data_IF_151483978480
#
_entry.id   IF_151483978480
#
_cell.length_a   1.000
_cell.length_b   1.000
_cell.length_c   1.000
_cell.angle_alpha   90.00
_cell.angle_beta   90.00
_cell.angle_gamma   90.00
#
_symmetry.space_group_name_H-M   'P 1'
#
loop_
_entity.id
_entity.type
_entity.pdbx_description
1 polymer ?
#
# COMPACT_ATOMS: atom_id res chain seq x y z
N UNK A 1 -28.47 -1.65 8.81
CA UNK A 1 -28.35 -1.59 10.06
C UNK A 1 -26.51 -1.01 10.42
N UNK A 2 -25.72 -2.28 9.37
CA UNK A 2 -24.46 -2.00 9.56
C UNK A 2 -23.43 -0.80 9.05
N UNK A 3 -24.26 -0.06 7.93
CA UNK A 3 -23.75 1.43 7.18
C UNK A 3 -23.89 2.59 7.81
N UNK A 4 -24.81 2.16 8.87
CA UNK A 4 -25.66 3.85 10.23
C UNK A 4 -24.52 3.12 11.02
N UNK A 5 -24.34 2.32 11.66
CA UNK A 5 -23.47 1.98 12.84
C UNK A 5 -22.00 2.67 12.05
N UNK A 6 -21.72 2.21 11.56
CA UNK A 6 -20.23 2.40 11.00
C UNK A 6 -19.98 4.04 10.63
N UNK A 7 -21.05 5.01 10.56
CA UNK A 7 -21.25 6.59 10.11
C UNK A 7 -21.30 7.04 11.61
N UNK A 8 -22.36 6.76 12.31
CA UNK A 8 -22.72 7.21 13.70
C UNK A 8 -21.03 7.09 14.44
N UNK A 9 -20.51 5.90 14.22
CA UNK A 9 -19.09 5.52 15.27
C UNK A 9 -17.97 6.73 14.73
N UNK A 10 -17.94 6.46 13.35
CA UNK A 10 -16.81 8.04 12.61
C UNK A 10 -17.84 9.26 13.06
N UNK A 11 -18.49 9.92 13.10
CA UNK A 11 -19.17 10.91 13.74
C UNK A 11 -19.02 11.19 15.08
N UNK A 12 -19.06 10.05 15.96
CA UNK A 12 -18.48 10.30 17.62
C UNK A 12 -17.13 10.61 17.55
N UNK A 13 -16.63 9.85 16.70
CA UNK A 13 -14.50 9.55 16.99
C UNK A 13 -14.65 11.19 16.27
N UNK A 14 -14.81 11.73 15.17
CA UNK A 14 -14.65 12.79 14.77
C UNK A 14 -14.96 14.11 15.64
N UNK A 15 -16.40 14.02 16.53
CA UNK A 15 -17.16 14.83 17.49
C UNK A 15 -15.82 14.89 18.52
N UNK A 16 -15.30 13.42 19.09
CA UNK A 16 -14.32 13.86 20.11
C UNK A 16 -12.85 14.29 20.32
N UNK A 17 -12.30 14.22 18.87
CA UNK A 17 -11.12 14.44 18.25
C UNK A 17 -11.48 15.99 17.11
N UNK A 18 -11.47 16.95 17.36
CA UNK A 18 -12.27 18.22 16.40
C UNK A 18 -11.51 18.52 15.64
N UNK A 19 -10.03 18.73 16.54
CA UNK A 19 -8.93 19.18 15.78
C UNK A 19 -8.07 18.45 14.74
N UNK A 20 -8.09 16.88 15.61
CA UNK A 20 -7.67 15.99 13.74
C UNK A 20 -8.26 16.45 12.78
N UNK A 21 -9.32 16.31 13.08
CA UNK A 21 -10.92 15.71 11.63
C UNK A 21 -11.02 17.45 10.52
N UNK A 22 -10.55 18.74 11.85
CA UNK A 22 -10.27 19.90 11.24
C UNK A 22 -9.00 19.71 10.03
N UNK A 23 -7.68 19.07 11.03
CA UNK A 23 -6.54 19.47 10.22
C UNK A 23 -6.75 18.42 8.99
N UNK A 24 -7.09 17.22 8.97
CA UNK A 24 -7.34 16.18 7.90
C UNK A 24 -8.06 16.82 6.75
N UNK A 25 -9.10 17.54 7.24
CA UNK A 25 -10.38 17.89 5.90
C UNK A 25 -9.47 19.03 5.31
N UNK A 26 -8.63 19.98 5.85
CA UNK A 26 -8.19 20.85 5.47
C UNK A 26 -7.16 20.57 4.71
N UNK A 27 -6.15 19.74 4.72
CA UNK A 27 -5.71 19.06 4.09
C UNK A 27 -5.62 18.31 2.93
N UNK A 28 -7.04 17.36 3.16
CA UNK A 28 -7.51 17.18 1.95
C UNK A 28 -8.17 17.94 1.12
N UNK A 29 -8.80 19.13 1.61
CA UNK A 29 -9.06 20.25 0.94
C UNK A 29 -8.13 21.06 -0.12
N UNK A 30 -6.78 21.07 0.56
CA UNK A 30 -5.81 21.67 -0.14
C UNK A 30 -5.59 21.20 -1.56
N UNK A 31 -4.72 19.37 -0.97
CA UNK A 31 -4.80 18.78 -2.39
C UNK A 31 -6.20 18.65 -3.51
N UNK A 32 -7.08 19.08 -2.86
CA UNK A 32 -8.40 18.79 -3.74
C UNK A 32 -8.02 20.16 -4.63
N UNK A 33 -7.61 21.26 -3.95
CA UNK A 33 -7.66 22.61 -4.66
C UNK A 33 -6.69 22.65 -5.35
N UNK A 34 -5.85 21.97 -5.39
CA UNK A 34 -4.32 22.09 -6.13
C UNK A 34 -4.33 21.15 -7.44
N UNK A 35 -4.87 19.76 -7.17
CA UNK A 35 -4.83 19.00 -8.16
C UNK A 35 -6.28 19.14 -9.13
N UNK A 36 -7.85 19.59 -8.39
CA UNK A 36 -8.57 19.16 -9.36
C UNK A 36 -8.87 19.40 -10.82
N UNK A 37 -7.84 20.82 -11.32
CA UNK A 37 -7.87 21.35 -12.25
C UNK A 37 -6.62 20.54 -13.21
N UNK A 38 -6.26 19.75 -12.99
CA UNK A 38 -4.77 19.09 -13.24
C UNK A 38 -5.68 17.45 -14.15
N UNK A 39 -6.78 17.15 -13.73
CA UNK A 39 -7.76 16.11 -13.74
C UNK A 39 -8.70 16.56 -14.52
N UNK A 40 -8.98 15.41 -15.86
CA UNK A 40 -10.10 15.80 -16.72
C UNK A 40 -10.38 14.37 -17.20
N UNK A 41 -11.36 14.11 -16.79
CA UNK A 41 -12.42 13.11 -17.17
C UNK A 41 -12.97 12.94 -18.27
N UNK A 42 -13.32 12.91 -19.90
CA UNK A 42 -13.71 12.59 -20.80
C UNK A 42 -15.24 12.70 -20.64
N UNK A 43 -16.24 13.55 -21.17
CA UNK A 43 -17.68 13.86 -21.24
C UNK A 43 -18.36 13.37 -19.57
N UNK A 44 -17.58 13.18 -18.34
CA UNK A 44 -17.94 13.18 -16.98
C UNK A 44 -18.36 14.77 -16.78
N UNK A 45 -19.54 15.22 -15.85
CA UNK A 45 -19.43 16.36 -15.49
C UNK A 45 -18.35 16.50 -14.36
N UNK A 46 -17.88 17.98 -14.00
CA UNK A 46 -17.11 18.18 -13.26
C UNK A 46 -17.64 17.99 -11.74
N UNK A 47 -18.83 17.76 -11.55
CA UNK A 47 -19.46 17.55 -9.62
C UNK A 47 -19.30 16.16 -9.72
N UNK A 48 -19.17 15.40 -10.71
CA UNK A 48 -18.85 13.71 -10.61
C UNK A 48 -17.89 13.04 -10.32
N UNK A 49 -16.69 14.30 -11.53
CA UNK A 49 -15.24 14.23 -11.49
C UNK A 49 -15.09 14.79 -9.89
N UNK A 50 -15.22 15.49 -9.55
CA UNK A 50 -14.91 15.96 -8.42
C UNK A 50 -15.11 15.18 -7.10
N UNK A 51 -16.27 14.49 -6.89
CA UNK A 51 -17.23 13.43 -6.16
C UNK A 51 -15.61 12.39 -6.40
N UNK A 52 -15.68 11.85 -7.63
CA UNK A 52 -14.39 10.31 -7.34
C UNK A 52 -13.30 11.16 -7.19
N UNK A 53 -13.23 12.00 -7.23
CA UNK A 53 -11.48 13.09 -6.73
C UNK A 53 -11.14 12.49 -5.42
N UNK A 54 -12.32 13.37 -4.59
CA UNK A 54 -12.30 13.24 -3.61
C UNK A 54 -12.46 12.23 -2.08
N UNK A 55 -12.91 10.93 -3.03
CA UNK A 55 -12.87 9.83 -2.92
C UNK A 55 -11.66 8.68 -2.77
N UNK A 56 -10.65 9.08 -3.91
CA UNK A 56 -9.29 9.01 -4.15
C UNK A 56 -8.29 9.65 -3.32
N UNK A 57 -8.70 10.80 -2.82
CA UNK A 57 -7.97 11.42 -2.13
C UNK A 57 -7.84 11.16 -0.54
N UNK A 58 -8.93 10.58 -0.13
CA UNK A 58 -10.18 9.86 1.05
C UNK A 58 -9.11 8.96 1.19
N UNK A 59 -9.15 7.65 0.28
CA UNK A 59 -8.78 6.66 0.31
C UNK A 59 -6.70 6.86 0.02
N UNK A 60 -6.03 7.68 -0.43
CA UNK A 60 -4.73 8.01 -0.78
C UNK A 60 -4.03 8.51 0.47
N UNK A 61 -4.86 9.79 0.70
CA UNK A 61 -3.91 10.62 1.83
C UNK A 61 -4.67 9.97 3.05
N UNK A 62 -5.56 10.45 3.51
CA UNK A 62 -6.12 9.92 4.88
C UNK A 62 -6.01 8.35 5.39
N UNK A 63 -6.23 7.55 4.06
CA UNK A 63 -5.93 6.25 4.09
C UNK A 63 -6.45 5.28 5.01
N UNK A 64 -8.22 6.33 4.80
CA UNK A 64 -9.38 5.98 5.62
C UNK A 64 -9.70 4.37 5.40
N UNK A 65 -10.14 3.85 6.32
CA UNK A 65 -11.19 2.65 6.31
C UNK A 65 -12.49 2.48 5.44
N UNK A 66 -13.01 1.79 4.64
CA UNK A 66 -14.63 2.16 4.22
C UNK A 66 -15.92 2.58 4.88
N UNK A 67 -15.57 2.69 6.55
CA UNK A 67 -16.52 3.17 7.62
C UNK A 67 -16.29 4.56 7.18
N UNK A 68 -14.94 5.33 7.20
CA UNK A 68 -14.83 6.34 7.52
C UNK A 68 -15.04 7.11 5.61
N UNK A 69 -14.21 6.39 4.30
CA UNK A 69 -14.99 6.99 3.19
C UNK A 69 -16.39 7.27 2.75
N UNK A 70 -17.04 6.24 3.66
CA UNK A 70 -18.98 6.22 3.28
C UNK A 70 -19.51 7.60 4.16
N UNK A 71 -18.64 7.42 5.66
CA UNK A 71 -19.01 8.56 6.24
C UNK A 71 -18.74 9.89 5.70
N UNK A 72 -17.57 10.42 5.14
CA UNK A 72 -17.10 11.56 4.46
C UNK A 72 -17.50 11.75 3.28
N UNK A 73 -17.51 11.09 2.04
CA UNK A 73 -18.42 11.19 1.15
C UNK A 73 -20.03 11.51 1.48
N UNK A 74 -20.44 10.98 2.31
CA UNK A 74 -21.63 11.16 3.12
C UNK A 74 -22.25 12.93 3.22
N UNK A 75 -21.16 13.42 4.18
CA UNK A 75 -20.96 14.67 4.73
C UNK A 75 -20.50 15.55 3.76
N UNK A 76 -19.71 15.09 2.68
CA UNK A 76 -19.51 16.15 1.80
C UNK A 76 -21.28 16.16 0.56
N UNK A 77 -21.81 15.55 0.59
CA UNK A 77 -22.99 15.77 0.24
C UNK A 77 -23.96 16.46 0.70
N UNK A 78 -24.16 15.80 2.09
CA UNK A 78 -25.30 16.30 3.08
C UNK A 78 -24.49 16.78 4.23
N UNK A 79 -24.89 16.68 5.35
CA UNK A 79 -24.29 17.19 6.77
C UNK A 79 -24.10 16.11 7.60
N UNK A 80 -23.33 16.15 8.82
CA UNK A 80 -23.28 15.30 10.04
C UNK A 80 -24.69 14.75 10.27
N UNK A 81 -25.19 13.66 10.70
CA UNK A 81 -26.27 13.36 11.21
C UNK A 81 -26.59 13.99 12.25
N UNK A 82 -26.13 14.56 13.54
CA UNK A 82 -26.56 15.28 14.75
C UNK A 82 -26.86 16.96 13.70
N UNK A 83 -26.71 17.23 12.28
CA UNK A 83 -26.88 18.40 12.36
C UNK A 83 -28.01 18.57 11.77
N UNK A 84 -28.97 17.32 11.23
CA UNK A 84 -30.20 17.51 10.50
C UNK A 84 -31.13 17.50 12.00
N UNK A 85 -32.52 18.11 11.42
CA UNK A 85 -33.78 18.60 11.84
C UNK A 85 -34.42 17.03 11.98
N UNK A 86 -35.53 16.75 12.88
CA UNK A 86 -36.12 15.88 12.64
C UNK A 86 -37.07 15.32 11.14
N UNK A 87 -37.00 16.42 10.64
CA UNK A 87 -37.78 16.78 9.55
C UNK A 87 -37.07 16.32 7.96
N UNK A 88 -35.70 16.95 8.28
CA UNK A 88 -34.93 16.35 7.15
C UNK A 88 -34.30 14.77 7.34
N UNK A 89 -33.99 14.51 8.59
CA UNK A 89 -33.95 13.01 8.89
C UNK A 89 -35.18 12.00 8.38
N UNK A 90 -36.25 12.67 8.50
CA UNK A 90 -37.72 11.80 7.99
C UNK A 90 -37.39 11.78 6.30
N UNK A 91 -37.36 12.70 6.29
CA UNK A 91 -36.56 12.88 4.33
C UNK A 91 -35.68 11.99 3.88
N UNK A 92 -34.77 12.25 4.80
CA UNK A 92 -33.42 11.08 4.40
C UNK A 92 -34.12 10.15 4.33
N UNK A 93 -34.42 9.52 5.54
CA UNK A 93 -34.71 7.95 5.58
C UNK A 93 -35.29 7.20 4.68
N UNK A 94 -36.22 7.56 4.02
CA UNK A 94 -36.66 6.92 2.90
C UNK A 94 -35.88 6.56 1.76
N UNK A 95 -35.07 7.64 1.99
CA UNK A 95 -33.97 7.84 0.52
C UNK A 95 -32.57 6.80 0.93
N UNK A 96 -32.40 6.86 2.02
CA UNK A 96 -31.21 6.44 2.91
C UNK A 96 -30.40 4.85 1.95
N UNK A 97 -31.12 4.09 1.81
CA UNK A 97 -31.04 2.46 0.87
C UNK A 97 -30.03 3.18 -0.44
N UNK A 98 -30.94 4.07 -0.99
CA UNK A 98 -30.43 4.37 -2.60
C UNK A 98 -28.77 5.85 -2.55
N UNK A 99 -29.25 6.38 -0.98
CA UNK A 99 -27.79 7.30 -1.01
C UNK A 99 -26.66 6.39 -0.32
N UNK A 100 -26.90 5.04 0.34
CA UNK A 100 -25.81 4.18 0.91
C UNK A 100 -25.40 3.44 -0.44
N UNK A 101 -26.08 2.61 -1.37
CA UNK A 101 -25.61 2.33 -2.48
C UNK A 101 -24.86 3.31 -3.84
N UNK A 102 -25.51 4.21 -3.34
CA UNK A 102 -24.73 5.17 -4.57
C UNK A 102 -23.19 5.54 -4.13
N UNK A 103 -22.91 5.71 -2.87
CA UNK A 103 -21.46 5.66 -2.05
C UNK A 103 -20.88 4.56 -2.26
N UNK A 104 -21.34 3.63 -1.98
CA UNK A 104 -20.79 2.37 -2.20
C UNK A 104 -20.00 1.95 -3.83
N UNK A 105 -21.18 2.53 -4.71
CA UNK A 105 -20.73 2.29 -6.20
C UNK A 105 -19.78 3.73 -6.69
N UNK A 106 -19.78 4.40 -6.06
CA UNK A 106 -18.64 5.28 -5.88
C UNK A 106 -17.70 4.79 -5.44
N UNK A 107 -17.51 4.38 -4.55
CA UNK A 107 -16.01 4.03 -3.85
C UNK A 107 -15.52 3.15 -4.81
N UNK A 108 -16.48 1.90 -5.44
CA UNK A 108 -16.15 0.84 -5.87
C UNK A 108 -15.70 1.14 -7.49
N UNK A 109 -15.63 2.19 -7.71
CA UNK A 109 -15.74 2.82 -9.07
C UNK A 109 -14.55 2.64 -9.82
N UNK A 110 -14.07 1.80 -11.00
CA UNK A 110 -12.79 2.41 -11.62
C UNK A 110 -12.23 3.47 -11.64
N UNK A 111 -12.50 4.64 -11.85
CA UNK A 111 -12.70 6.10 -11.56
C UNK A 111 -11.28 6.09 -10.35
N UNK A 112 -11.86 5.84 -9.16
CA UNK A 112 -11.69 5.80 -8.04
C UNK A 112 -9.90 5.52 -7.61
N UNK A 113 -9.94 4.51 -8.39
CA UNK A 113 -8.85 4.01 -8.24
C UNK A 113 -8.19 4.06 -9.52
N UNK A 114 -8.08 5.18 -10.65
CA UNK A 114 -7.02 5.66 -11.55
C UNK A 114 -7.05 6.57 -10.97
N UNK A 115 -7.88 7.78 -10.22
CA UNK A 115 -8.01 8.50 -9.71
C UNK A 115 -6.28 8.50 -8.08
N UNK A 116 -6.99 7.48 -7.43
CA UNK A 116 -5.87 6.90 -6.55
C UNK A 116 -4.32 7.23 -6.82
N UNK A 117 -4.40 5.89 -8.15
CA UNK A 117 -3.14 5.38 -8.80
C UNK A 117 -2.29 7.21 -8.78
N UNK A 118 -3.12 8.47 -10.15
CA UNK A 118 -2.79 9.47 -9.85
C UNK A 118 -2.26 10.71 -8.86
N UNK A 119 -2.93 10.24 -7.96
CA UNK A 119 -3.15 11.23 -6.71
C UNK A 119 -1.98 10.91 -5.44
N UNK A 120 -1.50 9.74 -5.63
CA UNK A 120 -0.53 9.08 -4.83
C UNK A 120 1.02 9.24 -5.74
N UNK A 121 0.54 9.12 -6.95
CA UNK A 121 2.35 9.80 -7.67
C UNK A 121 2.63 11.53 -7.27
N UNK A 122 1.16 12.26 -7.08
CA UNK A 122 1.51 13.68 -6.53
C UNK A 122 1.51 13.64 -4.82
N UNK A 123 1.31 12.87 -4.16
CA UNK A 123 1.31 12.55 -2.56
C UNK A 123 2.69 12.95 -2.23
N UNK A 124 4.00 12.88 -2.70
CA UNK A 124 4.83 13.06 -2.32
C UNK A 124 5.63 14.52 -1.29
N UNK A 125 5.29 15.72 -1.92
CA UNK A 125 5.51 16.56 -1.45
C UNK A 125 4.02 17.50 -0.68
N UNK A 126 3.00 16.90 -0.74
CA UNK A 126 1.88 17.39 0.17
C UNK A 126 2.40 16.65 1.28
N UNK A 127 3.16 15.85 1.62
CA UNK A 127 3.23 14.92 2.91
C UNK A 127 4.19 16.05 3.72
N UNK A 128 5.06 16.07 2.95
CA UNK A 128 6.44 16.94 3.49
C UNK A 128 5.83 18.44 3.89
N UNK A 129 4.92 18.81 2.93
CA UNK A 129 4.66 20.14 3.16
C UNK A 129 3.92 20.34 4.41
N UNK A 130 2.81 19.44 4.09
CA UNK A 130 2.06 19.02 5.23
C UNK A 130 2.69 18.80 6.79
N UNK A 131 3.59 17.90 6.75
CA UNK A 131 4.92 17.63 7.81
C UNK A 131 5.38 19.09 8.45
N UNK A 132 6.10 19.77 7.82
CA UNK A 132 6.29 20.84 8.20
C UNK A 132 5.02 22.02 8.70
N UNK A 133 4.12 22.21 8.26
CA UNK A 133 3.04 22.96 8.52
C UNK A 133 2.35 22.65 10.48
N UNK A 134 2.72 21.37 9.96
CA UNK A 134 1.93 20.37 11.35
C UNK A 134 3.36 20.85 12.19
N UNK A 135 4.32 20.44 12.23
CA UNK A 135 5.31 20.70 13.14
C UNK A 135 6.17 21.88 13.52
N UNK A 136 5.68 23.04 12.52
CA UNK A 136 6.09 24.11 12.44
C UNK A 136 5.22 25.08 12.21
N UNK A 137 3.65 25.39 12.77
CA UNK A 137 2.82 25.87 12.55
C UNK A 137 3.15 27.42 12.89
N UNK A 138 3.64 27.79 14.43
CA UNK A 138 3.73 29.05 14.83
C UNK A 138 5.22 30.35 13.94
N UNK A 139 5.84 29.61 12.98
CA UNK A 139 6.57 30.19 12.38
C UNK A 139 6.35 29.84 10.67
N UNK A 140 5.23 29.03 10.61
CA UNK A 140 5.18 28.50 9.16
C UNK A 140 5.35 29.83 7.85
N UNK A 141 4.63 30.92 7.98
CA UNK A 141 4.75 32.29 7.73
C UNK A 141 6.46 32.49 7.06
N UNK A 142 6.78 32.49 7.99
CA UNK A 142 8.70 32.95 7.96
C UNK A 142 9.38 31.70 7.26
N UNK A 143 8.85 30.47 7.28
CA UNK A 143 9.68 29.46 6.50
C UNK A 143 9.19 29.69 4.98
N UNK A 144 7.71 29.69 4.99
CA UNK A 144 7.00 29.77 3.42
C UNK A 144 7.44 30.87 2.48
N UNK A 145 8.14 31.81 3.32
CA UNK A 145 7.83 33.35 2.80
C UNK A 145 9.70 33.67 2.18
N UNK A 146 10.19 32.72 2.54
CA UNK A 146 11.98 32.60 2.10
C UNK A 146 12.12 30.87 1.59
N UNK A 147 12.53 30.77 0.33
CA UNK A 147 13.05 30.29 -0.05
C UNK A 147 14.28 29.06 0.01
N UNK A 148 15.19 30.04 1.39
CA UNK A 148 16.23 29.54 1.29
C UNK A 148 16.07 28.54 2.86
N UNK A 149 14.94 29.02 3.68
CA UNK A 149 14.62 28.54 4.93
C UNK A 149 13.18 27.53 5.19
N UNK A 150 13.16 27.69 3.57
CA UNK A 150 11.57 26.33 3.18
C UNK A 150 12.69 25.30 2.52
N UNK A 151 13.71 25.30 2.45
CA UNK A 151 14.80 24.32 1.94
C UNK A 151 15.31 23.38 2.82
N UNK A 152 15.91 24.45 3.70
CA UNK A 152 16.82 23.55 4.72
C UNK A 152 15.51 23.04 5.70
N UNK A 153 14.20 23.09 5.91
CA UNK A 153 13.21 22.65 6.27
C UNK A 153 12.42 21.13 5.41
N UNK A 154 12.17 21.43 4.13
CA UNK A 154 12.15 20.40 3.28
C UNK A 154 13.27 18.97 3.58
N UNK A 155 14.88 19.73 3.49
CA UNK A 155 15.67 18.57 3.52
C UNK A 155 15.74 18.36 4.85
N UNK A 156 15.28 18.81 6.21
CA UNK A 156 15.22 18.23 7.38
C UNK A 156 14.18 17.14 7.46
N UNK A 157 13.13 17.34 7.08
CA UNK A 157 11.71 16.96 6.84
C UNK A 157 11.79 15.55 5.94
N UNK A 158 12.65 15.85 4.82
CA UNK A 158 12.83 14.76 3.99
C UNK A 158 13.70 13.38 4.68
N UNK A 159 15.02 14.52 5.07
CA UNK A 159 15.88 13.23 6.16
C UNK A 159 15.45 12.15 7.08
N UNK A 160 14.87 12.71 7.42
CA UNK A 160 14.11 12.36 9.01
C UNK A 160 13.00 11.19 8.50
N UNK A 161 11.97 11.72 7.21
CA UNK A 161 11.19 10.27 6.80
C UNK A 161 11.54 9.71 6.13
N UNK A 162 12.70 9.92 5.43
CA UNK A 162 13.40 8.77 4.56
C UNK A 162 14.27 7.90 5.86
N UNK A 163 14.76 8.57 6.63
CA UNK A 163 15.62 7.26 7.83
C UNK A 163 14.04 6.53 8.66
N UNK A 164 12.90 7.11 9.10
CA UNK A 164 12.09 6.78 9.42
C UNK A 164 11.13 5.50 8.36
N UNK A 165 11.37 5.30 6.96
CA UNK A 165 11.00 4.99 5.76
C UNK A 165 11.82 3.37 6.04
N UNK A 166 13.01 3.78 6.04
CA UNK A 166 14.53 3.07 6.02
C UNK A 166 13.92 2.17 7.46
N UNK A 167 14.37 2.59 8.65
CA UNK A 167 13.73 1.82 9.82
C UNK A 167 12.54 0.68 9.17
N UNK A 168 11.27 1.38 8.85
CA UNK A 168 9.80 0.32 8.55
C UNK A 168 10.03 -0.54 7.87
N UNK A 169 10.56 -0.40 6.56
CA UNK A 169 10.88 -1.16 5.63
C UNK A 169 11.67 -2.60 5.79
N UNK A 170 13.25 -2.51 6.62
CA UNK A 170 13.83 -3.35 7.47
C UNK A 170 13.02 -4.15 8.51
N UNK A 171 12.19 -3.67 9.53
CA UNK A 171 11.53 -4.40 10.14
C UNK A 171 10.07 -5.00 9.47
N UNK A 172 9.54 -4.43 8.45
CA UNK A 172 8.23 -5.25 7.95
C UNK A 172 9.14 -6.31 7.30
N UNK A 173 10.10 -6.17 6.69
CA UNK A 173 11.31 -6.89 5.62
C UNK A 173 11.94 -8.07 6.67
N UNK A 174 12.19 -8.30 7.97
CA UNK A 174 12.30 -8.87 9.05
C UNK A 174 11.31 -9.60 9.72
N UNK A 175 10.41 -9.48 9.51
CA UNK A 175 9.16 -9.95 10.21
C UNK A 175 8.35 -10.51 9.17
N UNK A 176 8.53 -10.49 7.79
CA UNK A 176 7.78 -11.39 6.71
C UNK A 176 9.31 -12.07 6.61
N UNK A 177 10.23 -12.03 6.42
CA UNK A 177 11.35 -13.36 6.53
C UNK A 177 11.20 -14.27 7.83
N UNK A 178 11.04 -13.83 8.93
CA UNK A 178 10.77 -14.62 10.13
C UNK A 178 9.72 -15.68 9.63
N UNK A 179 8.74 -14.54 9.86
CA UNK A 179 7.43 -15.40 9.12
C UNK A 179 7.51 -16.74 8.65
N UNK A 180 7.39 -16.13 7.34
CA UNK A 180 8.08 -16.91 5.79
C UNK A 180 8.66 -18.08 6.07
N UNK A 181 9.28 -18.08 7.01
CA UNK A 181 10.20 -19.03 7.70
C UNK A 181 10.00 -20.24 8.05
N UNK A 182 9.01 -19.45 9.29
CA UNK A 182 8.98 -20.28 10.46
C UNK A 182 7.51 -21.01 9.80
N UNK A 183 6.48 -20.56 8.93
CA UNK A 183 5.09 -20.78 8.36
C UNK A 183 6.16 -22.12 7.28
N UNK A 184 7.30 -22.13 6.60
CA UNK A 184 7.98 -22.93 5.83
C UNK A 184 8.23 -23.72 6.61
N UNK A 185 8.57 -23.71 7.89
CA UNK A 185 9.43 -25.36 8.38
C UNK A 185 8.32 -25.93 8.94
N UNK A 186 6.79 -25.67 9.46
CA UNK A 186 5.78 -25.68 9.76
C UNK A 186 4.93 -26.22 8.69
N UNK A 187 4.82 -26.21 7.45
CA UNK A 187 4.31 -26.94 5.79
C UNK A 187 5.00 -27.74 5.73
N UNK A 188 6.92 -28.19 6.34
CA UNK A 188 7.43 -28.87 5.83
C UNK A 188 7.03 -29.96 6.59
N UNK A 189 7.13 -30.00 8.09
CA UNK A 189 6.72 -30.83 9.18
C UNK A 189 5.60 -31.62 8.96
N UNK A 190 4.11 -30.61 8.55
CA UNK A 190 2.65 -30.97 8.66
C UNK A 190 2.38 -31.78 7.29
N UNK A 191 2.93 -30.86 6.49
CA UNK A 191 2.27 -31.32 5.12
C UNK A 191 3.86 -32.08 3.94
N UNK A 192 4.41 -31.07 3.97
CA UNK A 192 5.81 -31.54 2.47
C UNK A 192 6.26 -33.34 3.28
N UNK A 193 6.25 -33.57 4.47
CA UNK A 193 7.26 -34.91 4.89
C UNK A 193 6.12 -35.78 5.06
N UNK A 194 4.84 -36.03 5.92
CA UNK A 194 4.21 -36.85 5.70
C UNK A 194 3.45 -37.38 4.43
N UNK A 195 2.88 -36.10 3.44
CA UNK A 195 2.57 -36.20 2.03
C UNK A 195 3.22 -36.88 1.04
N UNK A 196 4.38 -36.36 1.12
CA UNK A 196 5.37 -36.87 -0.11
C UNK A 196 5.51 -38.35 0.21
N UNK A 197 5.76 -38.65 1.48
CA UNK A 197 6.19 -40.23 2.33
C UNK A 197 5.13 -40.96 2.00
N UNK A 198 3.42 -40.51 2.11
CA UNK A 198 2.78 -41.18 1.79
C UNK A 198 2.39 -41.80 0.18
N UNK A 199 2.39 -40.50 -0.55
CA UNK A 199 2.26 -40.46 -2.08
C UNK A 199 3.30 -40.82 -3.31
N UNK A 200 4.60 -40.48 -2.51
CA UNK A 200 6.02 -41.09 -3.20
C UNK A 200 6.81 -42.19 -2.67
N UNK A 201 6.22 -42.82 -1.61
CA UNK A 201 7.37 -43.82 -0.89
C UNK A 201 9.02 -43.38 -0.30
N UNK A 202 9.16 -42.07 -0.64
CA UNK A 202 10.44 -41.43 -0.72
C UNK A 202 9.94 -39.66 -0.61
N UNK A 203 11.51 -39.47 0.18
CA UNK A 203 11.40 -37.86 0.79
C UNK A 203 12.81 -37.43 0.29
N UNK A 204 12.69 -36.42 -1.28
CA UNK A 204 14.17 -35.84 -1.46
C UNK A 204 14.40 -34.47 -0.72
N UNK A 205 15.34 -34.91 -0.09
CA UNK A 205 15.93 -34.41 1.34
C UNK A 205 16.41 -32.75 0.27
N UNK A 206 16.46 -32.79 -1.18
CA UNK A 206 17.14 -31.84 -1.60
C UNK A 206 15.90 -30.23 -2.21
N UNK A 207 15.33 -30.94 -2.16
CA UNK A 207 13.88 -30.75 -2.64
C UNK A 207 13.24 -30.14 -1.04
N UNK A 208 13.66 -30.36 0.21
CA UNK A 208 12.80 -29.55 1.15
C UNK A 208 14.41 -28.54 1.37
N UNK A 209 15.31 -28.96 1.35
CA UNK A 209 16.40 -27.84 1.93
C UNK A 209 16.31 -26.37 0.47
N UNK A 210 15.84 -27.05 -0.59
CA UNK A 210 15.77 -26.00 -1.50
C UNK A 210 14.59 -25.17 -1.27
N UNK A 211 13.04 -25.90 -0.93
CA UNK A 211 11.94 -25.22 -0.96
C UNK A 211 12.34 -24.30 0.38
N UNK A 212 12.92 -24.68 1.58
CA UNK A 212 12.65 -24.16 2.57
C UNK A 212 13.48 -22.33 2.92
N UNK A 213 14.76 -22.80 2.17
CA UNK A 213 15.90 -22.16 2.21
C UNK A 213 15.48 -20.64 1.15
N UNK A 214 14.82 -21.07 -0.19
CA UNK A 214 14.90 -20.36 -1.49
C UNK A 214 13.58 -19.20 -1.33
N UNK A 215 12.80 -19.06 -0.80
CA UNK A 215 11.15 -18.50 -0.59
C UNK A 215 12.51 -16.93 0.45
N UNK A 216 12.91 -17.41 1.69
CA UNK A 216 13.63 -16.09 2.36
C UNK A 216 14.83 -15.78 1.95
N UNK A 217 15.96 -16.18 1.28
CA UNK A 217 16.78 -15.71 -0.26
C UNK A 217 16.41 -14.60 -1.06
N UNK A 218 15.17 -15.08 -1.52
CA UNK A 218 14.53 -14.76 -2.79
C UNK A 218 13.79 -13.08 -2.09
N UNK A 219 13.26 -12.84 -1.00
CA UNK A 219 12.81 -11.99 -0.21
C UNK A 219 13.96 -11.14 0.04
N UNK A 220 15.28 -11.81 0.38
CA UNK A 220 16.27 -10.33 0.69
C UNK A 220 17.23 -9.56 -0.28
N UNK A 221 16.85 -10.74 -1.53
CA UNK A 221 17.44 -10.50 -2.83
C UNK A 221 16.42 -9.44 -3.66
N UNK A 222 15.20 -9.86 -3.20
CA UNK A 222 14.32 -8.33 -3.68
C UNK A 222 14.26 -7.04 -3.06
N UNK A 223 14.39 -7.33 -1.46
CA UNK A 223 14.31 -6.10 -0.61
C UNK A 223 15.96 -5.43 -0.94
N UNK A 224 16.91 -6.31 -0.92
CA UNK A 224 18.34 -5.39 -1.50
C UNK A 224 17.55 -4.69 -2.28
N UNK A 225 16.84 -4.84 -3.71
CA UNK A 225 17.12 -3.59 -4.62
C UNK A 225 16.25 -2.30 -4.23
N UNK A 226 15.37 -2.33 -3.49
CA UNK A 226 14.58 -1.78 -2.70
C UNK A 226 15.14 -0.29 -2.52
N UNK A 227 15.53 0.62 -3.34
CA UNK A 227 16.49 1.82 -2.88
C UNK A 227 15.53 2.71 -1.86
N UNK A 228 16.01 3.28 -0.92
CA UNK A 228 15.33 4.34 -0.33
C UNK A 228 15.41 5.77 -1.38
N UNK A 229 14.38 6.64 -1.44
CA UNK A 229 14.61 7.99 -1.93
C UNK A 229 16.09 8.75 -1.05
N UNK A 230 16.70 9.13 -2.44
CA UNK A 230 17.76 10.53 -1.84
C UNK A 230 17.69 11.89 -2.39
N UNK A 231 18.82 12.67 -2.16
CA UNK A 231 18.42 13.68 -2.87
C UNK A 231 17.99 15.20 -3.84
N UNK A 232 18.48 14.04 -4.80
CA UNK A 232 17.80 14.30 -6.11
C UNK A 232 16.04 14.33 -6.16
N UNK A 233 15.33 13.02 -4.99
CA UNK A 233 14.39 12.99 -4.76
C UNK A 233 13.61 14.73 -4.05
N UNK A 234 14.97 14.60 -3.01
CA UNK A 234 14.58 15.60 -2.24
C UNK A 234 14.52 17.11 -2.97
N UNK A 235 15.21 17.47 -4.11
CA UNK A 235 15.38 18.76 -5.08
C UNK A 235 13.89 18.51 -5.98
N UNK A 236 13.62 17.38 -6.26
CA UNK A 236 12.16 17.31 -6.96
C UNK A 236 10.95 17.65 -6.13
N UNK A 237 11.37 17.26 -4.77
CA UNK A 237 10.23 17.70 -3.83
C UNK A 237 10.06 19.12 -3.61
N UNK A 238 10.95 19.94 -3.34
CA UNK A 238 11.28 21.32 -2.94
C UNK A 238 10.70 21.91 -4.10
N UNK A 239 11.01 21.53 -5.32
CA UNK A 239 11.03 22.29 -6.77
C UNK A 239 8.85 22.16 -6.85
N UNK A 240 8.36 21.12 -6.56
CA UNK A 240 7.11 20.90 -6.47
C UNK A 240 6.57 21.38 -5.36
N UNK A 241 6.92 21.66 -4.27
CA UNK A 241 6.07 22.64 -3.35
C UNK A 241 6.30 24.16 -3.74
N UNK A 242 7.52 24.20 -4.27
CA UNK A 242 7.57 25.91 -4.94
C UNK A 242 6.76 26.02 -5.41
N UNK A 243 6.55 25.19 -6.26
CA UNK A 243 5.87 25.64 -7.61
C UNK A 243 3.81 25.33 -7.29
N UNK A 244 3.99 24.55 -5.96
CA UNK A 244 2.21 24.28 -5.23
C UNK A 244 2.23 26.14 -4.89
N UNK A 245 3.20 26.51 -4.01
CA UNK A 245 3.21 27.79 -3.17
C UNK A 245 2.80 28.82 -4.02
N UNK A 246 3.77 29.10 -4.81
CA UNK A 246 4.34 30.43 -5.80
C UNK A 246 2.92 30.01 -6.87
N UNK A 247 1.91 29.24 -7.02
CA UNK A 247 1.03 28.97 -7.82
C UNK A 247 1.47 29.57 -9.56
N UNK A 248 2.69 28.60 -9.62
CA UNK A 248 3.03 28.92 -11.30
C UNK A 248 2.80 28.24 -12.32
N UNK A 249 1.78 28.81 -12.93
CA UNK A 249 0.82 28.47 -14.21
C UNK A 249 1.64 27.71 -15.33
N UNK A 250 2.70 27.65 -15.05
CA UNK A 250 3.65 26.07 -16.05
C UNK A 250 2.90 24.64 -15.45
N UNK A 251 3.31 24.97 -13.77
CA UNK A 251 2.87 23.44 -13.30
C UNK A 251 1.55 23.29 -12.88
N UNK A 252 0.56 24.53 -13.23
CA UNK A 252 -1.03 24.49 -13.35
C UNK A 252 -1.37 23.69 -14.40
N UNK A 253 -0.49 23.79 -15.44
CA UNK A 253 -1.35 23.70 -16.96
C UNK A 253 -1.21 22.19 -17.40
N UNK A 254 -0.43 21.52 -16.55
CA UNK A 254 -0.18 19.96 -16.93
C UNK A 254 -0.89 19.01 -16.87
N UNK A 255 -2.23 19.02 -17.74
CA UNK A 255 -3.90 17.95 -17.32
C UNK A 255 -3.11 16.68 -17.71
N UNK A 256 -3.62 15.82 -16.36
CA UNK A 256 -3.40 13.94 -16.90
C UNK A 256 -5.31 14.18 -17.22
N UNK A 257 -5.25 13.94 -18.41
CA UNK A 257 -6.41 13.45 -19.52
C UNK A 257 -6.78 11.86 -18.93
N UNK A 258 -7.59 11.47 -18.33
CA UNK A 258 -8.48 10.19 -17.95
C UNK A 258 -9.59 9.90 -19.30
N UNK A 259 -9.82 8.85 -19.79
CA UNK A 259 -10.35 8.38 -21.03
C UNK A 259 -11.88 7.95 -19.87
N UNK A 260 -12.96 8.68 -20.60
CA UNK A 260 -14.27 8.46 -20.28
C UNK A 260 -15.06 6.98 -19.87
N UNK A 261 -14.27 6.03 -20.79
CA UNK A 261 -14.46 4.99 -20.39
C UNK A 261 -13.19 3.98 -21.17
N UNK A 262 -12.72 2.75 -20.54
CA UNK A 262 -11.20 2.36 -21.13
C UNK A 262 -11.98 2.17 -22.46
N UNK A 263 -11.09 2.73 -23.17
CA UNK A 263 -11.72 2.75 -25.06
C UNK A 263 -12.14 1.66 -25.36
N UNK A 264 -13.20 1.59 -25.88
CA UNK A 264 -13.98 0.73 -26.95
C UNK A 264 -12.88 -0.47 -27.11
N UNK A 265 -12.81 -1.33 -26.43
CA UNK A 265 -11.31 -2.12 -26.23
C UNK A 265 -11.18 -2.71 -27.66
N UNK A 266 -10.49 -2.61 -28.57
CA UNK A 266 -10.80 -2.74 -30.14
C UNK A 266 -10.23 -4.79 -29.60
N UNK A 267 -11.67 -5.27 -30.12
CA UNK A 267 -11.64 -6.84 -29.58
C UNK A 267 -10.40 -7.62 -29.65
N UNK A 268 -9.91 -7.73 -30.96
CA UNK A 268 -8.56 -8.15 -31.54
C UNK A 268 -7.60 -7.77 -30.65
N UNK A 269 -7.04 -6.36 -29.94
CA UNK A 269 -6.46 -5.84 -29.20
C UNK A 269 -6.55 -6.65 -27.90
N UNK A 270 -7.45 -6.74 -27.39
CA UNK A 270 -7.56 -7.02 -25.96
C UNK A 270 -7.31 -8.80 -26.48
N UNK A 271 -7.62 -9.23 -26.85
CA UNK A 271 -8.01 -10.59 -27.54
C UNK A 271 -5.83 -10.99 -27.90
N UNK A 272 -5.48 -10.33 -28.52
CA UNK A 272 -3.62 -10.20 -28.73
C UNK A 272 -3.38 -10.12 -27.05
N UNK A 273 -3.71 -8.62 -26.28
CA UNK A 273 -3.30 -8.38 -25.39
C UNK A 273 -3.34 -9.39 -23.64
N UNK A 274 -4.22 -10.03 -24.14
CA UNK A 274 -4.78 -11.56 -23.41
C UNK A 274 -3.78 -13.00 -23.60
N UNK A 275 -4.29 -12.96 -24.54
CA UNK A 275 -3.15 -13.66 -25.37
C UNK A 275 -1.63 -13.65 -24.79
N UNK A 276 -1.38 -12.43 -25.09
CA UNK A 276 0.32 -11.93 -24.37
C UNK A 276 0.55 -12.15 -23.50
N UNK A 277 -0.44 -11.69 -22.11
CA UNK A 277 -0.73 -12.49 -20.94
C UNK A 277 -0.66 -13.62 -20.41
N UNK A 278 -1.47 -14.53 -21.05
CA UNK A 278 -1.57 -15.91 -20.46
C UNK A 278 -0.23 -16.20 -21.24
N UNK A 279 0.38 -16.01 -22.10
CA UNK A 279 1.54 -16.49 -22.68
C UNK A 279 2.76 -16.08 -21.84
N UNK A 280 2.68 -14.64 -20.91
CA UNK A 280 4.09 -14.69 -19.76
C UNK A 280 3.55 -15.98 -18.61
N UNK A 281 1.85 -16.41 -18.48
CA UNK A 281 1.79 -16.78 -17.27
C UNK A 281 2.43 -18.17 -17.57
N UNK A 282 1.83 -19.04 -18.83
CA UNK A 282 2.70 -20.14 -19.50
C UNK A 282 4.34 -20.46 -19.44
N UNK A 283 4.59 -19.42 -19.94
CA UNK A 283 6.20 -19.06 -20.09
C UNK A 283 7.12 -18.93 -18.65
N UNK A 284 6.80 -18.25 -17.65
CA UNK A 284 6.71 -18.13 -16.51
C UNK A 284 6.99 -19.36 -15.96
N UNK A 285 5.46 -20.15 -15.73
CA UNK A 285 5.22 -21.33 -14.78
C UNK A 285 5.81 -22.64 -15.12
N UNK A 286 6.33 -22.64 -16.68
CA UNK A 286 6.92 -23.78 -17.13
C UNK A 286 8.81 -23.50 -16.93
N UNK A 287 8.89 -22.73 -17.13
CA UNK A 287 10.02 -22.30 -16.97
C UNK A 287 10.85 -22.55 -15.34
N UNK A 288 9.50 -21.97 -14.58
CA UNK A 288 9.96 -22.66 -13.06
C UNK A 288 9.39 -24.13 -12.75
N UNK A 289 8.62 -24.62 -13.70
CA UNK A 289 8.04 -26.45 -13.43
C UNK A 289 9.29 -26.60 -14.06
N UNK A 290 10.09 -26.74 -15.07
CA UNK A 290 11.22 -27.19 -15.57
C UNK A 290 12.62 -26.96 -14.99
N UNK A 291 12.70 -26.02 -14.19
CA UNK A 291 13.55 -25.55 -12.93
C UNK A 291 13.65 -26.96 -11.87
N UNK A 292 12.14 -26.90 -11.82
CA UNK A 292 12.04 -28.02 -10.26
C UNK A 292 11.95 -28.96 -10.63
N UNK A 293 11.55 -30.21 -11.81
CA UNK A 293 11.77 -31.26 -12.30
C UNK A 293 13.39 -31.55 -12.19
N UNK A 294 14.09 -30.60 -12.80
CA UNK A 294 15.56 -31.04 -13.05
C UNK A 294 16.24 -31.16 -11.38
N UNK A 295 15.62 -30.49 -10.39
CA UNK A 295 15.67 -30.14 -8.91
C UNK A 295 15.11 -31.31 -8.79
N UNK A 296 14.70 -32.22 -8.86
CA UNK A 296 14.04 -33.68 -8.73
C UNK A 296 12.98 -33.58 -7.75
N UNK A 297 11.95 -32.28 -7.53
CA UNK A 297 10.68 -32.13 -6.86
C UNK A 297 9.72 -33.10 -7.22
N UNK A 298 9.15 -33.44 -6.25
CA UNK A 298 7.73 -33.59 -6.12
C UNK A 298 6.49 -33.05 -6.91
N UNK A 299 5.27 -33.09 -6.98
CA UNK A 299 4.20 -32.24 -7.36
C UNK A 299 4.05 -31.51 -6.25
N UNK A 300 4.09 -32.14 -4.92
CA UNK A 300 3.61 -31.72 -3.44
C UNK A 300 4.72 -30.20 -2.83
N UNK A 301 5.41 -30.62 -3.34
CA UNK A 301 6.89 -29.67 -3.08
C UNK A 301 6.86 -28.95 -4.02
N UNK A 302 6.48 -29.15 -5.35
CA UNK A 302 6.49 -28.00 -6.33
C UNK A 302 5.19 -27.40 -6.00
N UNK A 303 4.21 -27.42 -5.66
CA UNK A 303 3.33 -26.46 -5.10
C UNK A 303 3.18 -25.80 -4.21
N UNK A 304 3.69 -26.57 -3.35
CA UNK A 304 4.51 -25.28 -2.01
C UNK A 304 5.45 -24.37 -2.75
N UNK A 305 6.22 -24.62 -2.90
CA UNK A 305 7.54 -23.55 -4.05
C UNK A 305 6.84 -22.91 -4.11
N UNK A 306 5.72 -23.16 -5.40
CA UNK A 306 4.93 -22.15 -5.95
C UNK A 306 4.35 -20.91 -5.35
N UNK A 307 3.47 -21.47 -3.98
CA UNK A 307 2.83 -21.06 -2.96
C UNK A 307 3.87 -20.13 -2.29
N UNK A 308 4.88 -20.62 -1.97
CA UNK A 308 5.75 -19.43 -1.09
C UNK A 308 6.43 -18.29 -1.56
N UNK A 309 6.79 -18.81 -3.20
CA UNK A 309 7.93 -17.93 -3.97
C UNK A 309 6.33 -16.75 -4.50
N UNK A 310 4.95 -17.01 -4.64
CA UNK A 310 4.11 -16.30 -4.87
C UNK A 310 4.00 -15.02 -4.02
N UNK A 311 4.01 -16.04 -2.75
CA UNK A 311 3.88 -15.38 -1.32
C UNK A 311 4.81 -14.00 -1.13
N UNK A 312 5.67 -14.66 -0.95
CA UNK A 312 7.29 -13.86 -1.12
C UNK A 312 7.15 -12.90 -1.98
N UNK A 313 6.63 -12.83 -3.59
CA UNK A 313 6.69 -11.87 -4.75
C UNK A 313 6.23 -10.97 -4.10
N UNK A 314 4.30 -11.10 -3.12
CA UNK A 314 3.47 -10.61 -3.09
C UNK A 314 3.98 -9.06 -1.60
N UNK A 315 4.51 -10.14 -0.90
CA UNK A 315 4.75 -8.82 0.41
C UNK A 315 6.20 -8.08 -0.27
N UNK A 316 7.14 -8.59 -0.57
CA UNK A 316 8.16 -7.49 -1.06
C UNK A 316 7.34 -6.97 -2.09
N UNK A 317 6.68 -6.79 -2.63
CA UNK A 317 5.91 -5.67 -4.16
C UNK A 317 5.54 -4.84 -2.71
N UNK A 318 4.47 -5.41 -2.01
CA UNK A 318 3.87 -4.27 -0.50
C UNK A 318 5.26 -3.29 0.02
N UNK A 319 6.53 -4.10 0.41
CA UNK A 319 7.17 -3.60 0.71
C UNK A 319 7.47 -2.15 -0.07
N UNK A 320 7.60 -2.48 -1.64
CA UNK A 320 8.25 -1.85 -2.77
C UNK A 320 6.96 -0.99 -2.32
N UNK A 321 6.14 -1.00 -2.27
CA UNK A 321 4.52 0.53 -2.38
C UNK A 321 5.12 1.41 -1.15
N UNK A 322 5.61 0.75 0.25
CA UNK A 322 6.22 1.03 1.09
C UNK A 322 7.26 2.32 0.66
N UNK A 323 8.30 1.97 -0.11
CA UNK A 323 9.49 2.46 0.08
C UNK A 323 9.05 3.79 -1.19
N UNK A 324 7.97 3.77 -1.98
CA UNK A 324 7.63 4.27 -3.05
C UNK A 324 6.79 5.91 -2.01
N UNK A 325 6.47 5.56 -1.21
CA UNK A 325 5.03 6.71 -0.10
C UNK A 325 5.71 7.72 -0.32
N UNK A 326 7.20 8.36 -0.73
CA UNK A 326 8.08 9.62 -0.72
C UNK A 326 8.24 9.93 -1.72
N UNK A 327 8.55 8.69 -2.63
CA UNK A 327 9.64 9.14 -4.13
C UNK A 327 8.67 9.80 -4.82
N UNK A 328 8.90 10.90 -5.64
CA UNK A 328 8.44 11.42 -6.63
C UNK A 328 8.89 11.44 -7.93
N UNK A 329 8.29 10.33 -8.87
CA UNK A 329 8.20 9.65 -9.75
C UNK A 329 9.63 10.02 -10.58
N UNK A 330 10.18 8.57 -10.81
CA UNK A 330 11.34 7.76 -11.44
C UNK A 330 10.64 7.86 -13.24
N UNK A 331 11.89 7.92 -14.14
CA UNK A 331 11.71 7.02 -15.17
C UNK A 331 11.75 5.44 -15.08
N UNK A 332 10.60 4.93 -16.01
CA UNK A 332 11.40 3.47 -15.91
C UNK A 332 12.14 3.06 -16.07
N UNK A 333 13.16 2.46 -15.81
CA UNK A 333 14.28 1.64 -16.18
C UNK A 333 14.19 0.61 -17.40
N UNK A 334 14.93 0.87 -18.18
CA UNK A 334 14.97 0.07 -19.46
C UNK A 334 14.32 -1.42 -19.26
N UNK A 335 15.21 -1.69 -18.19
CA UNK A 335 14.88 -3.54 -18.01
C UNK A 335 13.66 -3.49 -17.16
N UNK A 336 13.25 -2.97 -16.82
CA UNK A 336 11.38 -2.78 -15.86
C UNK A 336 10.52 -3.63 -16.45
N UNK A 337 10.36 -3.77 -18.13
CA UNK A 337 9.50 -4.68 -18.49
C UNK A 337 9.89 -6.19 -18.67
N UNK A 338 11.37 -6.53 -18.75
CA UNK A 338 11.66 -7.73 -18.64
C UNK A 338 11.53 -8.11 -17.30
N UNK A 339 11.90 -7.84 -16.73
CA UNK A 339 11.51 -8.01 -14.97
C UNK A 339 10.23 -8.62 -14.70
N UNK A 340 8.79 -7.49 -14.98
CA UNK A 340 7.84 -7.43 -15.12
C UNK A 340 6.98 -8.10 -15.87
N UNK A 341 7.37 -8.88 -17.10
CA UNK A 341 7.41 -10.11 -17.81
C UNK A 341 6.99 -11.50 -16.89
N UNK A 342 7.98 -11.71 -16.02
CA UNK A 342 8.51 -12.85 -14.99
C UNK A 342 7.94 -12.51 -13.87
N UNK A 343 7.93 -11.54 -13.21
CA UNK A 343 7.40 -10.98 -11.73
C UNK A 343 5.61 -10.87 -11.43
N UNK A 344 4.97 -10.35 -12.81
CA UNK A 344 4.02 -10.41 -13.14
C UNK A 344 2.97 -11.37 -12.45
N UNK A 345 3.07 -12.54 -13.04
CA UNK A 345 2.45 -13.67 -12.84
C UNK A 345 2.72 -14.22 -11.56
N UNK A 346 3.46 -14.60 -11.27
CA UNK A 346 4.06 -15.11 -9.86
C UNK A 346 3.46 -13.95 -8.81
N UNK A 347 3.30 -12.61 -9.02
CA UNK A 347 3.15 -11.87 -7.76
C UNK A 347 1.26 -11.59 -7.95
N UNK A 348 0.21 -11.89 -9.41
CA UNK A 348 -0.92 -12.05 -9.58
C UNK A 348 -1.22 -13.57 -8.71
N UNK A 349 -0.89 -14.51 -8.42
CA UNK A 349 -1.27 -15.82 -7.28
C UNK A 349 -0.80 -15.00 -6.11
N UNK A 350 0.44 -14.37 -5.74
CA UNK A 350 0.93 -14.01 -4.53
C UNK A 350 -0.78 -13.55 -3.90
N UNK A 351 -0.90 -12.59 -4.57
CA UNK A 351 -2.06 -11.38 -4.79
C UNK A 351 -3.50 -12.53 -4.09
N UNK A 352 -3.50 -13.52 -5.49
CA UNK A 352 -4.75 -14.47 -5.15
C UNK A 352 -4.69 -15.17 -3.58
N UNK A 353 -3.57 -15.65 -3.50
CA UNK A 353 -3.35 -16.50 -2.12
C UNK A 353 -3.52 -15.52 -0.89
N UNK A 354 -2.95 -14.22 -0.94
CA UNK A 354 -3.08 -13.42 0.55
C UNK A 354 -4.34 -12.96 0.46
N UNK A 355 -4.89 -12.20 -0.64
CA UNK A 355 -6.74 -11.77 -0.66
C UNK A 355 -7.48 -12.90 -0.10
N UNK A 356 -7.33 -13.90 -0.31
CA UNK A 356 -8.42 -15.54 0.13
C UNK A 356 -7.99 -16.02 1.40
N UNK A 357 -6.71 -15.34 1.72
CA UNK A 357 -6.10 -15.95 3.30
C UNK A 357 -6.62 -15.12 4.43
N UNK A 358 -6.68 -13.17 3.64
CA UNK A 358 -7.12 -12.53 4.82
C UNK A 358 -8.40 -12.65 4.94
N UNK A 359 -9.32 -13.71 4.46
CA UNK A 359 -10.97 -13.26 4.58
C UNK A 359 -10.53 -14.68 5.76
N UNK A 360 -9.95 -15.44 5.92
CA UNK A 360 -9.95 -16.58 6.88
C UNK A 360 -9.21 -15.66 7.79
N UNK A 361 -9.47 -14.95 8.42
CA UNK A 361 -9.12 -14.03 10.11
C UNK A 361 -8.85 -15.07 11.12
N UNK A 362 -9.48 -16.22 11.50
CA UNK A 362 -8.68 -17.30 11.89
C UNK A 362 -7.41 -18.04 11.84
N UNK A 363 -6.93 -18.09 10.43
CA UNK A 363 -5.75 -18.63 10.09
C UNK A 363 -4.32 -17.77 10.84
N UNK A 364 -4.93 -16.34 10.54
CA UNK A 364 -4.23 -14.93 10.59
C UNK A 364 -3.89 -15.05 12.47
N UNK A 365 -5.02 -15.12 13.00
CA UNK A 365 -5.13 -15.52 14.59
C UNK A 365 -4.41 -16.53 15.00
N UNK A 366 -4.13 -17.79 14.26
CA UNK A 366 -3.29 -19.05 15.10
C UNK A 366 -2.45 -19.05 14.26
N UNK A 367 -1.74 -18.08 13.21
CA UNK A 367 -0.12 -17.85 12.59
C UNK A 367 0.28 -16.76 13.87
N UNK A 368 -0.54 -15.90 13.90
CA UNK A 368 0.09 -14.72 14.75
C UNK A 368 0.12 -15.40 16.22
N UNK A 369 -0.43 -15.90 16.52
CA UNK A 369 -0.58 -16.43 18.25
C UNK A 369 0.59 -17.64 17.90
N UNK A 370 0.59 -18.38 17.12
CA UNK A 370 1.82 -19.64 17.18
C UNK A 370 3.15 -19.30 16.72
N UNK A 371 3.38 -18.34 15.75
CA UNK A 371 4.59 -17.49 15.91
C UNK A 371 4.95 -15.98 16.73
N UNK A 372 4.03 -15.04 16.50
CA UNK A 372 4.17 -13.75 17.28
C UNK A 372 4.62 -13.64 18.53
N UNK A 373 3.30 -14.93 19.71
CA UNK A 373 3.76 -14.77 20.95
C UNK A 373 5.27 -15.26 21.09
N UNK A 374 5.71 -16.44 20.67
CA UNK A 374 6.82 -17.39 21.05
C UNK A 374 7.93 -16.42 20.99
N UNK A 375 7.75 -16.05 19.64
CA UNK A 375 8.77 -14.68 19.24
C UNK A 375 8.90 -13.39 20.15
N UNK A 376 8.22 -12.94 20.29
CA UNK A 376 7.95 -11.77 21.82
C UNK A 376 8.69 -11.86 22.61
N UNK A 377 8.56 -13.37 23.16
CA UNK A 377 9.35 -13.90 24.26
C UNK A 377 10.53 -13.57 23.95
N UNK A 378 10.99 -14.77 23.00
CA UNK A 378 12.93 -14.35 22.56
C UNK A 378 13.49 -12.79 22.78
N UNK A 379 12.48 -12.21 22.09
CA UNK A 379 13.04 -10.86 21.49
C UNK A 379 13.04 -9.76 22.85
N UNK A 380 12.47 -10.15 23.80
CA UNK A 380 12.03 -9.56 24.97
C UNK A 380 13.71 -10.12 26.17
N UNK A 381 13.79 -11.67 26.39
CA UNK A 381 14.77 -12.01 26.65
C UNK A 381 16.29 -11.53 25.94
N UNK A 382 15.84 -11.51 24.98
CA UNK A 382 17.20 -10.98 24.11
C UNK A 382 17.79 -9.34 24.51
N UNK A 383 16.41 -8.74 24.44
CA UNK A 383 16.74 -7.60 25.04
C UNK A 383 16.88 -6.93 26.25
N UNK A 384 16.43 -7.91 27.26
CA UNK A 384 17.12 -8.20 29.30
C UNK A 384 18.02 -8.33 28.65
N UNK A 385 18.88 -9.73 28.03
CA UNK A 385 20.25 -9.86 27.95
C UNK A 385 21.61 -8.57 27.50
N UNK A 386 21.01 -8.30 26.42
CA UNK A 386 21.69 -6.81 26.31
C UNK A 386 22.04 -5.56 27.27
N UNK A 387 20.72 -5.26 27.51
CA UNK A 387 20.26 -4.38 28.87
C UNK A 387 21.27 -4.85 30.14
N UNK A 388 21.85 -6.05 30.48
CA UNK A 388 22.57 -6.51 31.66
C UNK A 388 23.81 -6.81 30.94
N UNK A 389 24.12 -6.78 29.87
CA UNK A 389 25.50 -6.67 29.50
C UNK A 389 25.91 -5.65 29.31
N UNK A 390 25.17 -4.57 28.98
CA UNK A 390 25.20 -2.83 28.81
C UNK A 390 25.56 -2.52 30.54
N UNK A 391 24.80 -3.12 31.19
CA UNK A 391 25.00 -3.02 32.86
C UNK A 391 26.34 -3.59 32.85
N UNK A 392 26.62 -4.64 33.08
CA UNK A 392 27.56 -5.15 33.59
C UNK A 392 28.95 -4.46 32.73
N UNK A 393 29.19 -3.94 31.47
CA UNK A 393 30.08 -3.58 31.53
C UNK A 393 30.33 -1.82 31.60
N UNK A 394 29.25 -1.43 32.13
CA UNK A 394 29.40 -0.13 32.67
C UNK A 394 29.93 -0.31 34.66
N UNK A 395 30.15 -1.32 34.72
CA UNK A 395 30.40 -1.94 36.42
C UNK A 395 31.93 -2.14 36.19
N UNK A 396 32.02 -2.51 35.00
CA UNK A 396 33.82 -3.06 34.57
C UNK A 396 34.55 -1.81 33.95
N UNK A 397 34.20 -1.04 33.63
CA UNK A 397 34.92 0.47 33.28
C UNK A 397 34.90 1.76 34.40
#
# INVERSE_FOLDING_TARGET
AEFLTQMMTCEIEETLSPENASQYSSFTFFIYQVLRKKIKIEGMSDDQKNTFFLAAIEKVFRKSDKSYQRYHLFITFYKPIREHTKRELTEISGKFPAIANKIDDTLKSPYVENLSRYTRKQLPSFLILFSIMREKFKKITSILSDKNRLWTEVDLSCREKYQQLSSRVRNLALRSFIYIFLTKMIFALILELPVSRYLYGDVNMSSIIINSIFPPILMLIIVSFFKIPGEENTRNIFKRIINIIDKNDAFETSISYMPKKPKERRPILIFGFTIFYSLTFIITLTLIYKGLVRLNFNAVSMGIFIFFVSVVTFFSYRIRQIVNQFRLEEKESVFTPIVDFFFVPVLSLGKFFSGELARLNFLIFVFDFLIEAPFKLIFEVVEEWISFVKKRKEEII
#
